data_IF_836672680581
#
_entry.id   IF_836672680581
#
_cell.length_a   1.000
_cell.length_b   1.000
_cell.length_c   1.000
_cell.angle_alpha   90.00
_cell.angle_beta   90.00
_cell.angle_gamma   90.00
#
_symmetry.space_group_name_H-M   'P 1'
#
loop_
_entity.id
_entity.type
_entity.pdbx_description
1 polymer ?
#
# COMPACT_ATOMS: atom_id res chain seq x y z
N UNK A 1 -8.06 24.87 18.03
CA UNK A 1 -7.36 24.43 16.56
C UNK A 1 -6.13 24.81 16.55
N UNK A 2 -5.64 25.55 16.03
CA UNK A 2 -3.90 25.99 15.41
C UNK A 2 -3.12 25.52 16.86
N UNK A 3 -2.90 25.65 18.43
CA UNK A 3 -1.90 24.79 19.38
C UNK A 3 -2.30 23.24 18.62
N UNK A 4 -3.83 22.95 18.80
CA UNK A 4 -3.66 21.37 18.53
C UNK A 4 -3.01 20.61 16.99
N UNK A 5 -2.92 21.22 15.92
CA UNK A 5 -2.66 21.12 14.69
C UNK A 5 -0.88 21.18 15.05
N UNK A 6 -0.43 22.05 15.52
CA UNK A 6 1.06 22.32 16.44
C UNK A 6 1.91 20.78 16.65
N UNK A 7 0.33 20.64 17.92
CA UNK A 7 1.18 19.40 18.97
C UNK A 7 0.89 18.08 17.67
N UNK A 8 0.12 17.93 17.19
CA UNK A 8 -0.36 16.48 16.88
C UNK A 8 0.78 16.30 15.19
N UNK A 9 1.03 17.72 14.91
CA UNK A 9 2.05 17.18 13.54
C UNK A 9 3.33 16.88 14.11
N UNK A 10 3.54 17.89 14.96
CA UNK A 10 4.98 17.44 15.41
C UNK A 10 5.14 16.08 16.68
N UNK A 11 4.42 15.26 16.75
CA UNK A 11 3.93 14.21 17.32
C UNK A 11 4.47 13.12 16.89
N UNK A 12 5.59 11.96 17.46
CA UNK A 12 5.95 11.32 17.27
C UNK A 12 5.20 10.07 16.96
N UNK A 13 4.53 9.30 16.46
CA UNK A 13 3.94 7.98 16.79
C UNK A 13 4.92 7.16 17.16
N UNK A 14 4.59 6.33 17.64
CA UNK A 14 5.52 4.53 18.17
C UNK A 14 6.24 3.83 17.40
N UNK A 15 7.21 3.76 17.21
CA UNK A 15 7.83 3.13 15.82
C UNK A 15 8.18 1.78 16.17
N UNK A 16 7.09 0.98 15.95
CA UNK A 16 7.13 -0.65 16.28
C UNK A 16 7.91 -1.21 15.02
N UNK A 17 8.83 -1.82 14.75
CA UNK A 17 9.39 -2.72 14.11
C UNK A 17 8.65 -3.85 12.98
N UNK A 18 8.29 -3.84 12.39
CA UNK A 18 7.28 -5.13 11.19
C UNK A 18 8.79 -5.25 10.20
N UNK A 19 9.09 -6.55 10.26
CA UNK A 19 9.85 -7.30 9.66
C UNK A 19 8.84 -7.20 7.83
N UNK A 20 7.94 -7.28 7.99
CA UNK A 20 6.93 -7.35 6.42
C UNK A 20 7.34 -5.18 6.48
N UNK A 21 7.78 -4.36 7.25
CA UNK A 21 7.38 -2.87 6.62
C UNK A 21 9.22 -2.53 7.43
N UNK A 22 10.32 -3.13 7.17
CA UNK A 22 11.40 -2.37 7.73
C UNK A 22 11.48 -1.25 7.54
N UNK A 23 11.17 -0.30 6.77
CA UNK A 23 11.48 1.22 5.96
C UNK A 23 10.74 1.91 6.40
N UNK A 24 9.34 1.34 7.01
CA UNK A 24 8.07 2.19 7.24
C UNK A 24 7.87 2.58 8.90
N UNK A 25 7.34 3.74 8.90
CA UNK A 25 6.61 3.97 9.91
C UNK A 25 5.65 4.77 9.73
N UNK A 26 4.86 4.30 10.79
CA UNK A 26 3.20 4.88 11.21
C UNK A 26 3.12 6.78 11.25
N UNK A 27 2.63 7.38 10.59
CA UNK A 27 2.61 8.72 10.38
C UNK A 27 1.70 9.39 11.00
N UNK A 28 1.55 9.68 11.43
CA UNK A 28 -0.36 10.69 12.19
C UNK A 28 -0.20 12.40 11.18
N UNK A 29 -0.65 12.41 10.17
CA UNK A 29 -0.97 12.94 8.99
C UNK A 29 -2.13 14.03 9.49
N UNK A 30 -1.56 15.16 10.71
CA UNK A 30 -2.82 16.07 11.07
C UNK A 30 -2.09 17.55 11.03
N UNK A 31 -3.39 18.39 10.55
CA UNK A 31 -4.78 18.41 9.78
C UNK A 31 -4.61 17.99 8.59
N UNK A 32 -5.65 17.17 7.53
CA UNK A 32 -5.54 17.08 6.68
C UNK A 32 -6.74 17.53 5.84
N UNK A 33 -7.51 18.46 6.33
CA UNK A 33 -8.27 19.27 6.67
C UNK A 33 -9.29 20.24 7.95
N UNK A 34 -9.05 21.43 7.94
CA UNK A 34 -10.19 22.29 8.59
C UNK A 34 -11.06 23.18 8.71
N UNK A 35 -12.03 23.23 9.30
CA UNK A 35 -13.34 23.63 9.40
C UNK A 35 -13.88 24.49 10.53
N UNK A 36 -14.04 26.17 10.30
CA UNK A 36 -14.31 26.73 11.87
C UNK A 36 -14.68 28.06 11.22
N UNK A 37 -15.86 28.71 11.89
CA UNK A 37 -16.24 30.01 11.65
C UNK A 37 -17.04 30.35 10.54
N UNK A 38 -17.98 31.13 10.49
CA UNK A 38 -19.26 31.29 9.82
C UNK A 38 -19.06 32.91 8.78
N UNK A 39 -18.31 34.14 9.41
CA UNK A 39 -18.24 35.16 8.97
C UNK A 39 -17.03 35.59 9.63
N UNK A 40 -16.46 37.11 9.07
CA UNK A 40 -15.22 37.61 9.15
C UNK A 40 -14.92 38.20 10.48
N UNK A 41 -16.72 38.84 10.85
CA UNK A 41 -17.03 39.85 12.34
C UNK A 41 -17.74 38.64 13.37
N UNK A 42 -17.64 37.43 12.68
CA UNK A 42 -18.58 36.70 13.97
C UNK A 42 -17.03 35.70 14.80
N UNK A 43 -17.19 35.40 15.74
CA UNK A 43 -16.41 34.81 17.30
C UNK A 43 -16.72 33.32 16.65
N UNK A 44 -15.87 32.47 16.42
CA UNK A 44 -16.47 30.73 15.81
C UNK A 44 -16.64 30.29 17.43
N UNK A 45 -17.96 29.61 17.27
CA UNK A 45 -18.51 28.85 18.37
C UNK A 45 -17.76 26.95 18.20
N UNK A 46 -17.65 26.85 17.36
CA UNK A 46 -17.00 25.23 16.97
C UNK A 46 -15.39 25.51 15.95
N UNK A 47 -14.38 24.30 16.00
CA UNK A 47 -13.83 24.13 15.01
C UNK A 47 -13.38 22.67 14.92
N UNK A 48 -13.58 21.88 13.86
CA UNK A 48 -12.99 20.94 13.36
C UNK A 48 -11.75 20.72 12.42
N UNK A 49 -11.48 19.52 12.96
CA UNK A 49 -10.04 19.18 12.02
C UNK A 49 -9.88 17.01 11.69
N UNK A 50 -9.53 17.38 10.52
CA UNK A 50 -9.39 15.83 10.22
C UNK A 50 -7.74 15.16 10.37
N UNK A 51 -7.54 14.28 10.17
CA UNK A 51 -6.56 13.51 10.16
C UNK A 51 -6.36 12.17 9.20
N UNK A 52 -5.38 11.85 9.32
CA UNK A 52 -5.24 10.44 8.77
C UNK A 52 -3.67 9.63 9.22
N UNK A 53 -3.87 8.39 10.07
CA UNK A 53 -3.17 7.51 10.43
C UNK A 53 -3.10 6.36 9.35
N UNK A 54 -1.40 6.33 9.22
CA UNK A 54 -1.37 4.77 8.35
C UNK A 54 -0.50 4.15 9.48
N UNK A 55 -1.62 3.04 10.23
CA UNK A 55 -1.23 1.85 11.00
C UNK A 55 -0.44 0.74 10.19
N UNK A 56 0.34 0.96 11.12
CA UNK A 56 1.41 -0.49 10.34
C UNK A 56 1.33 -1.48 11.93
N UNK A 57 1.32 -3.10 11.37
CA UNK A 57 1.81 -3.81 12.52
C UNK A 57 2.42 -3.26 14.41
N UNK A 58 1.62 -3.73 14.78
CA UNK A 58 2.03 -3.93 16.31
C UNK A 58 1.55 -2.00 16.44
N UNK A 59 1.05 -1.19 15.86
CA UNK A 59 0.52 -0.24 16.37
C UNK A 59 -1.68 0.24 16.08
N UNK A 60 -2.28 -0.02 17.08
CA UNK A 60 -3.36 -0.14 17.15
C UNK A 60 -4.19 1.30 17.35
N UNK A 61 -5.27 1.30 16.52
CA UNK A 61 -6.23 2.87 16.47
C UNK A 61 -6.36 3.07 18.27
N UNK A 62 -6.65 2.46 18.75
CA UNK A 62 -6.54 3.20 20.33
C UNK A 62 -5.73 3.67 20.88
N UNK A 63 -4.53 2.98 20.88
CA UNK A 63 -3.23 3.86 20.96
C UNK A 63 -2.79 5.08 20.27
N UNK A 64 -3.25 5.06 19.34
CA UNK A 64 -3.15 6.46 18.65
C UNK A 64 -3.90 7.34 18.98
N UNK A 65 -5.47 7.15 19.39
CA UNK A 65 -6.48 7.40 20.05
C UNK A 65 -5.87 8.25 21.52
N UNK A 66 -5.71 7.17 22.57
CA UNK A 66 -4.63 7.61 23.47
C UNK A 66 -3.86 8.56 23.43
N UNK A 67 -2.86 8.36 22.46
CA UNK A 67 -1.92 9.75 22.56
C UNK A 67 -2.35 10.88 21.66
N UNK A 68 -2.95 10.65 21.10
CA UNK A 68 -4.35 12.27 20.40
C UNK A 68 -4.75 13.19 22.36
N UNK A 69 -5.06 11.97 22.46
CA UNK A 69 -5.85 12.55 23.88
C UNK A 69 -4.70 13.00 25.00
N UNK A 70 -4.10 12.65 25.18
CA UNK A 70 -3.00 12.59 26.14
C UNK A 70 -1.97 13.99 25.56
N UNK A 71 -1.91 14.48 24.17
CA UNK A 71 -1.69 15.32 23.82
C UNK A 71 -2.45 17.07 23.70
N UNK A 72 -4.19 16.54 23.57
CA UNK A 72 -5.08 17.18 24.17
C UNK A 72 -4.86 17.87 25.33
N UNK A 73 -4.86 17.06 26.47
CA UNK A 73 -4.86 16.91 27.75
C UNK A 73 -3.17 17.56 28.33
N UNK A 74 -2.43 17.87 27.71
CA UNK A 74 -1.16 18.81 27.72
C UNK A 74 -1.14 20.09 27.67
N UNK A 75 -2.23 20.30 26.51
CA UNK A 75 -2.93 21.75 26.34
C UNK A 75 -3.94 22.40 26.96
N UNK A 76 -4.44 21.60 28.11
CA UNK A 76 -5.82 22.16 28.91
C UNK A 76 -7.02 22.11 28.03
N UNK A 77 -6.88 21.17 27.27
CA UNK A 77 -8.48 20.69 26.02
C UNK A 77 -9.02 20.26 26.82
N UNK A 78 -10.40 20.40 27.43
CA UNK A 78 -11.72 19.38 28.06
C UNK A 78 -12.35 18.89 27.29
N UNK A 79 -12.77 20.25 26.40
CA UNK A 79 -14.13 20.42 25.58
C UNK A 79 -13.92 19.76 23.69
N UNK A 80 -14.26 18.62 23.85
CA UNK A 80 -13.65 18.13 22.34
C UNK A 80 -14.56 16.79 22.51
N UNK A 81 -14.54 16.11 20.90
CA UNK A 81 -15.25 15.10 20.51
C UNK A 81 -14.48 14.52 19.19
N UNK A 82 -13.68 13.23 19.87
CA UNK A 82 -12.90 12.66 18.82
C UNK A 82 -13.41 11.21 18.13
N UNK A 83 -14.05 11.49 16.79
CA UNK A 83 -14.75 10.24 16.07
C UNK A 83 -13.69 9.69 15.18
N UNK A 84 -13.83 8.17 14.88
CA UNK A 84 -13.22 7.63 14.36
C UNK A 84 -14.20 7.44 12.69
N UNK A 85 -13.52 8.51 11.35
CA UNK A 85 -14.48 7.93 10.15
C UNK A 85 -14.41 6.85 9.22
N UNK A 86 -12.60 6.14 9.42
CA UNK A 86 -13.04 4.70 8.86
C UNK A 86 -11.54 4.35 9.74
N UNK A 87 -11.50 3.03 10.13
CA UNK A 87 -10.40 2.54 10.45
C UNK A 87 -10.31 0.97 9.82
N UNK A 88 -9.26 0.87 9.07
CA UNK A 88 -8.73 -0.46 8.51
C UNK A 88 -7.56 -0.73 9.28
N UNK A 89 -7.81 -2.36 10.07
CA UNK A 89 -6.92 -2.55 10.72
C UNK A 89 -5.43 -3.50 9.97
N UNK A 90 -4.05 -2.94 10.85
CA UNK A 90 -2.78 -3.93 9.89
C UNK A 90 -3.04 -4.86 9.92
N UNK A 91 -2.69 -5.59 9.18
CA UNK A 91 -2.58 -7.19 8.70
C UNK A 91 -1.45 -7.31 8.19
N UNK A 92 -1.10 -8.49 8.44
CA UNK A 92 0.53 -9.23 8.28
C UNK A 92 -0.50 -11.00 7.77
N UNK A 93 0.42 -11.50 6.68
CA UNK A 93 -0.16 -12.66 5.85
C UNK A 93 1.42 -13.22 6.50
N UNK A 94 0.48 -14.94 7.21
CA UNK A 94 2.17 -15.55 7.26
C UNK A 94 2.70 -15.97 6.24
N UNK A 95 4.56 -15.74 6.22
CA UNK A 95 5.06 -16.10 4.92
C UNK A 95 4.99 -17.45 5.01
N UNK A 96 5.21 -18.33 5.27
CA UNK A 96 5.20 -19.60 5.29
C UNK A 96 3.60 -20.29 4.77
N UNK A 97 2.60 -19.21 4.79
CA UNK A 97 1.23 -19.78 4.36
C UNK A 97 1.61 -20.75 2.86
N UNK A 98 0.44 -21.66 1.94
CA UNK A 98 0.58 -22.36 0.72
C UNK A 98 0.44 -21.37 0.56
N UNK A 99 -0.46 -20.16 -0.38
CA UNK A 99 -1.03 -19.31 -1.41
C UNK A 99 0.30 -18.77 -1.29
N UNK A 100 1.46 -18.04 -0.06
CA UNK A 100 2.76 -17.26 -0.43
C UNK A 100 3.89 -18.12 -0.91
N UNK A 101 3.94 -19.13 -0.65
CA UNK A 101 5.12 -20.13 -1.09
C UNK A 101 4.60 -20.42 -2.65
N UNK A 102 3.39 -20.90 -3.16
CA UNK A 102 2.77 -20.90 -4.45
C UNK A 102 3.03 -19.99 -5.38
N UNK A 103 2.83 -18.89 -5.12
CA UNK A 103 2.96 -17.61 -5.34
C UNK A 103 4.56 -17.37 -5.88
N UNK A 104 5.35 -17.31 -4.63
CA UNK A 104 6.69 -17.23 -4.79
C UNK A 104 7.36 -18.21 -5.61
N UNK A 105 7.19 -19.26 -5.78
CA UNK A 105 7.53 -20.36 -6.65
C UNK A 105 7.34 -20.25 -7.84
N UNK A 106 6.11 -19.66 -8.30
CA UNK A 106 5.04 -19.49 -10.02
C UNK A 106 6.22 -18.57 -10.03
N UNK A 107 6.61 -17.03 -9.68
CA UNK A 107 6.95 -15.64 -9.82
C UNK A 107 8.54 -16.62 -10.24
N UNK A 108 9.41 -17.30 -9.22
CA UNK A 108 10.94 -18.10 -9.66
C UNK A 108 10.65 -18.65 -10.65
N UNK A 109 9.86 -19.33 -11.09
CA UNK A 109 9.61 -20.15 -12.49
C UNK A 109 9.40 -19.51 -13.74
N UNK A 110 8.87 -18.53 -14.00
CA UNK A 110 8.45 -17.58 -15.16
C UNK A 110 9.56 -16.72 -15.18
N UNK A 111 9.99 -15.58 -14.05
CA UNK A 111 10.60 -14.76 -14.15
C UNK A 111 12.22 -14.67 -13.92
N UNK A 112 12.55 -16.34 -13.19
CA UNK A 112 13.77 -16.77 -12.62
C UNK A 112 14.53 -15.88 -11.75
N UNK A 113 13.39 -15.23 -10.88
CA UNK A 113 13.74 -14.25 -9.64
C UNK A 113 12.41 -14.60 -8.83
N UNK A 114 12.96 -14.93 -7.46
CA UNK A 114 12.18 -15.05 -6.32
C UNK A 114 11.38 -13.54 -5.54
N UNK A 115 10.56 -13.32 -5.97
CA UNK A 115 9.56 -11.95 -5.01
C UNK A 115 10.32 -11.94 -3.43
N UNK A 116 11.24 -10.45 -3.07
CA UNK A 116 10.85 -10.26 -1.59
C UNK A 116 10.05 -10.68 -1.11
N UNK A 117 9.48 -10.97 -0.12
CA UNK A 117 8.32 -10.40 1.00
C UNK A 117 8.84 -9.22 1.62
N UNK A 118 7.58 -8.53 1.07
CA UNK A 118 7.93 -7.46 1.78
C UNK A 118 6.25 -6.98 2.12
N UNK A 119 5.82 -5.77 3.10
CA UNK A 119 4.62 -5.38 3.27
C UNK A 119 4.43 -4.65 2.47
N UNK A 120 3.21 -4.96 1.83
CA UNK A 120 2.95 -3.67 0.39
C UNK A 120 1.79 -2.29 0.89
N UNK A 121 2.22 -1.74 0.56
CA UNK A 121 1.33 -0.13 0.43
C UNK A 121 1.18 0.56 -0.48
N UNK A 122 0.28 0.97 -0.91
CA UNK A 122 -0.81 1.43 -0.21
C UNK A 122 -2.01 0.73 0.22
N UNK A 123 -2.74 0.95 0.74
CA UNK A 123 -3.84 -0.64 1.81
C UNK A 123 -4.91 -0.74 0.59
N UNK A 124 -4.63 -2.09 0.76
CA UNK A 124 -5.44 -3.17 -0.33
C UNK A 124 -6.76 -3.79 0.61
N UNK A 125 -7.77 -3.80 0.06
CA UNK A 125 -8.99 -4.60 0.65
C UNK A 125 -8.42 -6.03 1.01
N UNK A 126 -7.79 -6.60 0.71
CA UNK A 126 -6.94 -7.91 1.23
C UNK A 126 -6.81 -8.28 2.92
N UNK A 127 -7.01 -6.80 3.37
CA UNK A 127 -7.31 -6.79 5.27
C UNK A 127 -8.19 -7.58 6.12
N UNK A 128 -9.44 -7.31 5.11
CA UNK A 128 -10.65 -8.48 5.06
C UNK A 128 -10.51 -10.10 4.67
N UNK A 129 -9.62 -10.21 4.31
CA UNK A 129 -9.53 -11.61 4.34
C UNK A 129 -8.70 -11.93 5.11
N UNK A 130 -7.51 -11.54 5.32
CA UNK A 130 -6.83 -11.85 6.33
C UNK A 130 -7.15 -11.61 7.90
N UNK A 131 -7.67 -10.65 7.99
CA UNK A 131 -9.06 -10.68 9.40
C UNK A 131 -9.96 -11.53 9.71
N UNK A 132 -10.23 -12.36 8.58
CA UNK A 132 -11.08 -13.60 8.41
C UNK A 132 -9.91 -14.85 8.70
N UNK A 133 -8.57 -14.52 8.59
CA UNK A 133 -8.13 -15.76 9.35
C UNK A 133 -7.99 -16.28 7.40
N UNK A 134 -8.02 -15.99 6.42
CA UNK A 134 -8.13 -16.48 5.27
C UNK A 134 -6.96 -15.63 4.49
N UNK A 135 -5.69 -16.37 4.70
CA UNK A 135 -4.16 -16.10 3.79
C UNK A 135 -4.22 -15.73 2.52
N UNK A 136 -3.77 -14.27 2.54
CA UNK A 136 -3.89 -13.44 1.44
C UNK A 136 -2.50 -12.75 0.71
N UNK A 137 -1.72 -13.12 0.07
CA UNK A 137 -1.17 -12.38 -0.80
C UNK A 137 -1.58 -10.63 -1.14
N UNK A 138 -1.24 -9.61 -0.88
CA UNK A 138 -1.39 -8.20 -1.43
C UNK A 138 0.32 -7.76 -1.63
N UNK A 139 -0.30 -7.60 -3.25
CA UNK A 139 0.76 -6.69 -4.09
C UNK A 139 1.84 -7.20 -4.84
N UNK A 140 1.52 -8.38 -5.45
CA UNK A 140 2.19 -8.59 -6.22
C UNK A 140 1.20 -8.58 -7.49
N UNK A 141 2.14 -8.19 -8.64
CA UNK A 141 1.21 -7.46 -9.60
C UNK A 141 2.84 -7.01 -10.72
N UNK A 142 2.25 -6.39 -11.68
CA UNK A 142 2.90 -5.81 -12.92
C UNK A 142 3.86 -4.49 -13.31
N UNK A 143 4.76 -4.24 -14.02
CA UNK A 143 5.73 -3.16 -13.92
C UNK A 143 4.41 -2.17 -14.71
N UNK A 144 4.60 -0.70 -13.52
CA UNK A 144 3.63 0.00 -13.99
C UNK A 144 4.22 1.37 -13.43
N UNK A 145 3.64 2.57 -14.04
CA UNK A 145 3.85 4.04 -13.29
C UNK A 145 2.42 4.57 -13.38
N UNK A 146 2.52 5.74 -12.54
CA UNK A 146 1.50 6.91 -12.88
C UNK A 146 0.78 6.60 -12.34
N UNK A 147 0.07 5.61 -11.29
CA UNK A 147 -0.81 4.89 -10.52
C UNK A 147 -1.72 6.01 -9.90
N UNK A 148 -3.01 6.38 -9.80
CA UNK A 148 -3.93 7.18 -10.10
C UNK A 148 -4.10 8.53 -10.66
N UNK A 149 -2.57 8.85 -11.73
CA UNK A 149 -2.19 9.94 -12.19
C UNK A 149 -3.01 9.96 -13.60
N UNK A 150 -2.98 11.30 -13.98
CA UNK A 150 -3.42 10.78 -15.54
C UNK A 150 -2.50 9.99 -16.66
N UNK A 151 -1.57 10.11 -16.45
CA UNK A 151 -0.59 9.31 -16.89
C UNK A 151 -0.23 7.79 -16.39
N UNK A 152 -1.13 7.08 -15.91
CA UNK A 152 -1.34 5.67 -15.65
C UNK A 152 -0.96 4.72 -16.64
N UNK A 153 -0.41 3.91 -16.27
CA UNK A 153 0.17 3.32 -17.07
C UNK A 153 0.49 0.97 -16.81
N UNK A 154 0.68 1.00 -17.70
CA UNK A 154 1.48 -0.76 -17.40
C UNK A 154 2.42 -1.22 -18.69
N UNK A 155 3.08 -2.01 -18.46
CA UNK A 155 3.50 -2.98 -19.30
C UNK A 155 3.17 -4.15 -19.81
N UNK A 156 3.19 -4.30 -21.06
CA UNK A 156 2.38 -5.32 -21.90
C UNK A 156 3.03 -6.59 -21.61
N UNK A 157 4.16 -6.83 -21.86
CA UNK A 157 4.86 -7.53 -21.54
C UNK A 157 5.00 -8.17 -19.99
N UNK A 158 5.19 -7.42 -18.92
CA UNK A 158 5.27 -7.72 -17.24
C UNK A 158 3.38 -8.12 -17.19
N UNK A 159 2.71 -7.70 -18.20
CA UNK A 159 1.02 -8.20 -17.78
C UNK A 159 1.24 -9.63 -18.37
N UNK A 160 1.78 -10.10 -18.98
CA UNK A 160 1.65 -11.54 -20.12
C UNK A 160 2.15 -12.34 -18.83
N UNK A 161 3.18 -11.94 -18.33
CA UNK A 161 4.07 -13.03 -17.23
C UNK A 161 2.97 -12.75 -15.89
N UNK A 162 2.93 -11.86 -15.54
CA UNK A 162 2.16 -11.49 -14.15
C UNK A 162 0.98 -12.67 -14.13
N UNK A 163 0.12 -12.90 -15.41
CA UNK A 163 -0.72 -13.46 -15.79
C UNK A 163 -0.32 -14.88 -15.97
N UNK A 164 0.73 -15.59 -16.14
CA UNK A 164 1.63 -16.51 -16.17
C UNK A 164 1.81 -17.03 -15.08
N UNK A 165 2.38 -16.14 -14.14
CA UNK A 165 2.46 -16.33 -13.13
C UNK A 165 1.50 -16.82 -11.57
N UNK A 166 0.03 -16.11 -11.65
CA UNK A 166 -0.78 -16.26 -11.31
C UNK A 166 -1.92 -17.41 -11.66
N UNK A 167 -1.60 -17.47 -13.37
CA UNK A 167 -1.76 -19.16 -13.78
C UNK A 167 -1.26 -20.32 -12.63
N UNK A 168 0.15 -20.02 -12.82
CA UNK A 168 0.87 -21.12 -12.24
C UNK A 168 0.63 -21.42 -10.65
N UNK A 169 0.32 -19.98 -9.74
CA UNK A 169 -0.18 -19.93 -8.89
C UNK A 169 -1.11 -20.94 -8.50
N UNK A 170 -2.21 -20.55 -8.99
CA UNK A 170 -3.57 -21.58 -9.03
C UNK A 170 -3.20 -22.65 -8.59
N UNK A 171 -2.38 -23.20 -10.29
CA UNK A 171 -1.81 -24.72 -10.34
C UNK A 171 -1.32 -25.53 -9.07
N UNK A 172 -0.40 -24.74 -8.75
CA UNK A 172 0.36 -25.13 -7.24
C UNK A 172 -0.69 -25.24 -6.02
N UNK A 173 -1.48 -24.14 -5.98
CA UNK A 173 -2.15 -23.89 -4.73
C UNK A 173 -3.05 -25.31 -4.79
N UNK A 174 -3.49 -25.67 -5.72
CA UNK A 174 -4.71 -26.36 -5.98
C UNK A 174 -4.02 -27.84 -5.91
N UNK A 175 -2.83 -28.07 -6.56
CA UNK A 175 -2.25 -29.07 -6.27
C UNK A 175 -2.20 -30.61 -7.57
N UNK A 176 -2.87 -29.43 -8.57
CA UNK A 176 -3.12 -29.95 -10.13
C UNK A 176 -1.63 -29.97 -11.03
N UNK A 177 -0.25 -29.89 -10.27
CA UNK A 177 0.43 -29.90 -11.01
C UNK A 177 1.60 -31.18 -10.91
N UNK A 178 1.01 -32.10 -9.80
CA UNK A 178 1.16 -33.47 -10.05
C UNK A 178 0.54 -34.63 -10.52
N UNK A 179 -0.57 -33.94 -11.52
CA UNK A 179 -1.24 -34.88 -12.73
C UNK A 179 -0.96 -34.17 -14.04
N UNK A 180 -0.44 -33.53 -14.19
CA UNK A 180 -0.34 -32.64 -15.50
C UNK A 180 1.01 -32.56 -15.74
N UNK A 181 1.94 -33.39 -16.69
CA UNK A 181 3.12 -33.89 -17.01
C UNK A 181 3.37 -32.15 -18.00
N UNK A 182 3.94 -31.76 -18.61
CA UNK A 182 4.57 -30.40 -18.77
C UNK A 182 3.69 -29.60 -20.25
N UNK A 183 2.89 -30.21 -20.72
CA UNK A 183 1.57 -30.46 -21.62
C UNK A 183 0.94 -28.31 -21.84
N UNK A 184 0.75 -28.44 -20.26
CA UNK A 184 0.14 -27.16 -19.75
C UNK A 184 0.54 -25.47 -20.08
N UNK A 185 1.87 -25.93 -19.93
CA UNK A 185 2.67 -24.73 -20.26
C UNK A 185 2.58 -24.68 -22.39
N UNK A 186 2.19 -25.66 -23.08
CA UNK A 186 1.93 -25.31 -24.45
C UNK A 186 0.80 -24.83 -24.46
N UNK A 187 -0.21 -24.90 -23.75
CA UNK A 187 -2.04 -24.19 -23.61
C UNK A 187 -2.16 -23.03 -23.24
N UNK A 188 -0.87 -22.29 -22.76
CA UNK A 188 -0.70 -20.71 -22.57
C UNK A 188 0.28 -20.41 -23.65
N UNK A 189 -0.06 -21.00 -24.92
CA UNK A 189 0.27 -19.80 -26.42
C UNK A 189 0.05 -18.42 -26.36
N UNK A 190 0.62 -17.55 -26.61
CA UNK A 190 0.25 -16.16 -26.10
C UNK A 190 -1.40 -15.79 -27.22
N UNK A 191 -2.04 -14.68 -26.88
CA UNK A 191 -3.30 -14.26 -27.30
C UNK A 191 -2.98 -14.06 -28.35
N UNK A 192 -3.97 -14.37 -29.52
CA UNK A 192 -3.78 -14.14 -31.39
C UNK A 192 -3.61 -12.93 -31.92
N UNK A 193 -2.54 -13.49 -33.03
CA UNK A 193 -1.74 -11.78 -33.38
C UNK A 193 -2.53 -10.68 -33.30
N UNK A 194 -1.54 -9.48 -32.56
CA UNK A 194 -2.53 -8.86 -32.67
C UNK A 194 -2.39 -8.04 -34.05
N UNK A 195 -3.83 -7.37 -34.34
CA UNK A 195 -4.17 -7.13 -36.05
C UNK A 195 -3.02 -5.37 -35.37
N UNK A 196 -1.73 -6.08 -36.47
CA UNK A 196 -1.19 -4.91 -36.90
C UNK A 196 -1.45 -3.37 -37.01
N UNK A 197 -1.60 -2.50 -35.72
CA UNK A 197 -1.58 -1.06 -35.58
C UNK A 197 0.00 -0.31 -35.94
N UNK A 198 -0.13 0.22 -37.08
CA UNK A 198 1.45 0.45 -37.43
C UNK A 198 2.27 1.09 -36.03
N UNK A 199 3.43 0.31 -35.89
CA UNK A 199 4.25 1.46 -34.62
C UNK A 199 5.68 2.15 -35.07
N UNK A 200 5.31 3.25 -35.03
CA UNK A 200 5.96 4.59 -34.62
C UNK A 200 7.14 4.06 -34.15
N UNK A 201 8.18 3.51 -34.99
CA UNK A 201 9.41 3.36 -33.95
C UNK A 201 10.30 5.02 -33.58
N UNK A 202 10.55 4.98 -32.06
CA UNK A 202 10.81 5.99 -31.15
C UNK A 202 11.90 5.41 -30.92
N UNK A 203 12.91 5.25 -30.27
CA UNK A 203 14.35 4.36 -30.00
C UNK A 203 14.09 4.91 -28.21
N UNK A 204 13.63 3.99 -27.34
CA UNK A 204 13.52 4.05 -26.01
C UNK A 204 15.35 4.16 -25.31
N UNK A 205 15.61 5.02 -24.65
CA UNK A 205 17.40 4.91 -24.33
C UNK A 205 16.93 4.30 -23.42
N UNK A 206 17.94 3.77 -22.12
CA UNK A 206 18.10 3.23 -21.32
C UNK A 206 17.92 3.80 -19.83
N UNK A 207 16.79 3.81 -19.55
CA UNK A 207 16.52 4.59 -18.38
C UNK A 207 16.49 3.93 -16.93
N UNK A 208 17.08 4.71 -15.84
CA UNK A 208 17.61 3.79 -14.94
C UNK A 208 16.90 3.33 -13.68
N UNK A 209 16.94 2.64 -12.94
CA UNK A 209 16.04 1.81 -11.97
C UNK A 209 16.07 3.05 -10.79
N UNK A 210 15.10 4.19 -10.72
CA UNK A 210 14.95 4.74 -9.87
C UNK A 210 14.35 4.21 -8.35
N UNK A 211 14.92 4.09 -7.57
CA UNK A 211 14.72 4.22 -6.02
C UNK A 211 14.00 4.62 -5.61
N UNK A 212 12.55 4.40 -5.45
CA UNK A 212 12.05 5.08 -4.55
C UNK A 212 12.63 5.40 -3.05
N UNK A 213 12.37 6.70 -2.97
CA UNK A 213 12.98 7.24 -1.42
C UNK A 213 14.12 8.50 -1.93
N UNK A 214 14.01 9.42 -2.86
CA UNK A 214 15.03 10.44 -2.00
C UNK A 214 14.47 11.53 -2.24
N UNK A 215 13.82 11.85 -1.11
CA UNK A 215 13.29 13.34 -1.20
C UNK A 215 14.47 14.29 -0.30
N UNK A 216 15.17 14.22 -1.22
CA UNK A 216 16.20 15.44 -0.86
C UNK A 216 15.73 16.54 -0.08
N UNK A 217 15.85 17.49 0.98
CA UNK A 217 16.29 18.72 1.78
C UNK A 217 17.11 19.73 0.66
N UNK A 218 16.30 20.57 0.23
CA UNK A 218 16.49 21.52 -0.16
C UNK A 218 15.83 22.53 -0.30
N UNK A 219 15.82 23.74 0.83
CA UNK A 219 15.71 25.00 0.67
C UNK A 219 16.57 25.63 -0.47
N UNK A 220 16.04 26.30 -1.60
CA UNK A 220 16.20 28.02 -1.15
C UNK A 220 15.35 28.62 -2.29
N UNK A 221 14.09 29.28 -1.97
CA UNK A 221 13.88 30.91 -2.14
C UNK A 221 13.57 31.71 -0.72
#
# INVERSE_FOLDING_TARGET
MARIALALSERPLPNIPSEAFPDRKSVLTFPTLIRGGSGINVVPSSCEAYGDVRLLPGLSAERVKELIKDELQKLSIDTYRLDDLLVVPPTETNPQAEIVQALATAAETITGVRPRLEGSGPACDGWMLIAKGIPTVCGYGVTCGGVHGADEWVDLESLRRVTEVYTHTILLYLGIYKECQPDLLGLIQPPLPILNGETSERPIAPIPLYPWHRASLSAPR
#
